data_IF_291762789279
#
_entry.id   IF_291762789279
#
_cell.length_a   1.000
_cell.length_b   1.000
_cell.length_c   1.000
_cell.angle_alpha   90.00
_cell.angle_beta   90.00
_cell.angle_gamma   90.00
#
_symmetry.space_group_name_H-M   'P 1'
#
loop_
_entity.id
_entity.type
_entity.pdbx_description
1 polymer ?
#
# COMPACT_ATOMS: atom_id res chain seq x y z
N UNK A 1 18.31 -8.16 -11.31
CA UNK A 1 19.09 -9.85 -10.90
C UNK A 1 17.59 -10.06 -9.75
N UNK A 2 17.31 -11.48 -10.51
CA UNK A 2 16.05 -11.94 -10.08
C UNK A 2 16.41 -12.96 -8.85
N UNK A 3 16.52 -12.66 -7.51
CA UNK A 3 16.99 -12.65 -6.41
C UNK A 3 15.71 -13.52 -5.43
N UNK A 4 15.66 -15.08 -5.26
CA UNK A 4 14.23 -15.66 -4.87
C UNK A 4 14.57 -15.21 -3.18
N UNK A 5 14.55 -14.12 -2.98
CA UNK A 5 14.51 -13.22 -1.95
C UNK A 5 13.45 -13.13 -1.47
N UNK A 6 12.19 -12.94 -0.20
CA UNK A 6 11.09 -12.65 0.04
C UNK A 6 11.46 -10.84 0.24
N UNK A 7 10.30 -10.33 0.18
CA UNK A 7 10.54 -8.65 0.45
C UNK A 7 9.64 -8.61 1.03
N UNK A 8 9.62 -7.94 2.28
CA UNK A 8 8.28 -6.85 2.82
C UNK A 8 8.50 -5.45 2.81
N UNK A 9 7.76 -4.94 2.21
CA UNK A 9 7.73 -3.49 2.18
C UNK A 9 6.52 -3.07 3.02
N UNK A 10 6.28 -1.78 3.95
CA UNK A 10 5.69 -1.10 4.90
C UNK A 10 6.12 0.16 4.77
N UNK A 11 4.41 0.24 4.69
CA UNK A 11 4.31 2.06 4.74
C UNK A 11 2.70 2.67 5.00
N UNK A 12 2.49 3.75 5.85
CA UNK A 12 1.85 4.72 6.10
C UNK A 12 0.80 5.53 5.79
N UNK A 13 -0.15 5.57 5.65
CA UNK A 13 -0.71 6.45 4.51
C UNK A 13 -0.95 8.09 5.59
N UNK A 14 -0.81 9.30 4.58
CA UNK A 14 -1.14 10.43 4.95
C UNK A 14 -2.24 10.91 6.07
N UNK A 15 -2.13 11.37 7.43
CA UNK A 15 -2.91 11.52 9.09
C UNK A 15 -3.25 10.15 9.15
N UNK A 16 -2.55 9.05 9.25
CA UNK A 16 -2.98 7.54 9.97
C UNK A 16 -4.20 7.31 9.16
N UNK A 17 -4.45 7.65 8.05
CA UNK A 17 -6.06 6.68 7.37
C UNK A 17 -5.75 5.51 6.91
N UNK A 18 -4.37 5.00 7.03
CA UNK A 18 -4.15 3.91 6.48
C UNK A 18 -2.48 3.22 6.68
N UNK A 19 -2.65 1.72 7.03
CA UNK A 19 -1.67 1.20 7.45
C UNK A 19 -0.95 0.08 6.34
N UNK A 20 -0.23 -0.26 6.04
CA UNK A 20 0.03 -1.19 4.81
C UNK A 20 1.41 -1.92 5.00
N UNK A 21 1.13 -3.38 4.94
CA UNK A 21 2.26 -4.32 4.47
C UNK A 21 2.01 -5.27 3.79
N UNK A 22 3.24 -5.50 2.38
CA UNK A 22 3.07 -5.98 1.42
C UNK A 22 4.38 -7.19 1.64
N UNK A 23 4.01 -8.41 1.09
CA UNK A 23 4.66 -9.75 1.00
C UNK A 23 5.24 -9.87 -0.37
N UNK A 24 6.07 -10.06 -0.75
CA UNK A 24 6.43 -10.55 -2.62
C UNK A 24 7.51 -11.28 -2.04
N UNK A 25 7.14 -12.21 -3.23
CA UNK A 25 8.38 -13.22 -3.98
C UNK A 25 8.65 -13.55 -5.07
N UNK A 26 9.51 -13.45 -5.67
CA UNK A 26 9.43 -13.61 -6.60
C UNK A 26 8.80 -15.14 -7.62
N UNK A 27 8.35 -15.08 -8.56
CA UNK A 27 7.30 -16.12 -9.07
C UNK A 27 6.31 -15.96 -8.76
N UNK A 28 5.36 -15.84 -7.90
CA UNK A 28 4.47 -15.65 -7.46
C UNK A 28 3.29 -14.45 -8.27
N UNK A 29 2.33 -14.60 -8.46
CA UNK A 29 1.23 -13.90 -9.03
C UNK A 29 1.35 -12.25 -8.78
N UNK A 30 1.48 -11.61 -9.33
CA UNK A 30 1.23 -10.07 -8.64
C UNK A 30 3.13 -9.84 -7.96
N UNK A 31 3.45 -8.85 -8.45
CA UNK A 31 4.62 -7.92 -7.99
C UNK A 31 4.28 -6.37 -7.41
N UNK A 32 5.38 -5.59 -6.68
CA UNK A 32 5.13 -4.44 -6.42
C UNK A 32 4.97 -3.32 -7.15
N UNK A 33 5.47 -3.42 -8.21
CA UNK A 33 4.38 -2.46 -9.80
C UNK A 33 2.95 -2.59 -9.58
N UNK A 34 2.72 -3.95 -9.31
CA UNK A 34 1.26 -4.45 -9.39
C UNK A 34 -0.04 -3.17 -8.42
N UNK A 35 0.81 -2.94 -7.07
CA UNK A 35 0.24 -1.83 -6.68
C UNK A 35 -0.02 -0.09 -6.84
N UNK A 36 0.72 -0.21 -7.83
CA UNK A 36 0.47 0.90 -8.55
C UNK A 36 -0.40 1.02 -9.94
N UNK A 37 -1.50 2.32 -10.46
CA UNK A 37 -2.22 2.11 -11.40
C UNK A 37 -1.43 3.47 -12.00
N UNK A 38 -1.27 4.03 -13.65
CA UNK A 38 -1.23 4.99 -14.21
C UNK A 38 -2.88 5.60 -14.51
N UNK A 39 -2.99 6.98 -13.83
CA UNK A 39 -4.18 7.50 -14.34
C UNK A 39 -4.03 7.67 -15.88
N UNK A 40 -5.29 7.43 -16.45
CA UNK A 40 -5.86 7.83 -17.92
C UNK A 40 -5.58 9.17 -18.67
N UNK A 41 -5.72 10.24 -17.91
CA UNK A 41 -5.82 11.40 -17.70
C UNK A 41 -4.90 12.15 -18.20
N UNK A 42 -3.80 11.94 -16.96
CA UNK A 42 -3.09 12.96 -16.51
C UNK A 42 -1.27 11.73 -16.66
N UNK A 43 -1.40 10.51 -16.83
CA UNK A 43 -0.28 9.69 -16.92
C UNK A 43 0.39 9.57 -15.29
N UNK A 44 -0.42 10.45 -14.37
CA UNK A 44 0.04 10.05 -13.03
C UNK A 44 0.55 8.58 -12.39
N UNK A 45 1.38 8.80 -11.53
CA UNK A 45 1.14 7.41 -11.00
C UNK A 45 0.24 7.12 -9.85
N UNK A 46 -0.62 6.47 -9.28
CA UNK A 46 -1.05 6.13 -8.51
C UNK A 46 -1.49 4.91 -7.60
N UNK A 47 -1.33 4.81 -5.79
CA UNK A 47 -1.18 3.69 -4.97
C UNK A 47 -2.74 3.39 -4.97
N UNK A 48 -3.16 1.72 -5.87
CA UNK A 48 -4.31 1.67 -5.79
C UNK A 48 -4.63 1.05 -4.28
N UNK A 49 -3.94 1.18 -3.40
CA UNK A 49 -4.03 0.45 -2.25
C UNK A 49 -4.75 1.57 -1.18
N UNK A 50 -4.19 2.80 -1.56
CA UNK A 50 -4.56 4.32 -0.92
C UNK A 50 -5.85 4.25 0.03
N UNK A 51 -6.14 4.90 0.82
CA UNK A 51 -7.34 5.01 1.69
C UNK A 51 -7.51 6.57 0.98
N UNK A 52 -6.30 7.53 0.89
CA UNK A 52 -7.05 8.82 0.81
C UNK A 52 -7.07 9.12 -1.25
N UNK A 53 -7.99 9.85 -1.35
CA UNK A 53 -8.41 10.06 -3.06
C UNK A 53 -7.36 10.23 -3.55
N UNK A 54 -7.17 9.87 -4.82
CA UNK A 54 -6.27 10.68 -5.28
C UNK A 54 -6.07 11.66 -5.65
N UNK A 55 -4.98 12.26 -6.30
CA UNK A 55 -4.83 14.03 -6.69
C UNK A 55 -4.80 14.62 -5.55
N UNK A 56 -4.90 14.40 -4.31
CA UNK A 56 -4.91 15.23 -2.93
C UNK A 56 -3.70 15.84 -2.58
N UNK A 57 -2.97 16.86 -2.60
CA UNK A 57 -1.67 17.20 -1.66
C UNK A 57 -1.58 16.89 -0.56
N UNK A 58 -1.51 15.71 0.26
CA UNK A 58 -1.44 15.36 1.33
C UNK A 58 0.35 15.41 2.09
N UNK A 59 1.40 16.20 1.01
CA UNK A 59 2.88 16.69 0.93
C UNK A 59 2.66 17.99 2.12
N UNK A 60 3.37 17.94 3.40
CA UNK A 60 3.70 19.08 3.95
C UNK A 60 4.95 19.63 3.92
N UNK A 61 5.86 20.59 3.53
CA UNK A 61 6.94 21.34 3.77
C UNK A 61 7.05 21.85 4.97
N UNK A 62 8.32 22.03 5.65
CA UNK A 62 8.92 21.91 6.73
C UNK A 62 9.17 23.54 6.46
N UNK A 63 9.00 24.29 7.15
CA UNK A 63 9.57 25.94 6.59
C UNK A 63 10.84 25.69 7.12
N UNK A 64 12.04 26.50 5.91
CA UNK A 64 13.31 26.70 6.29
C UNK A 64 14.51 25.41 6.70
N UNK A 65 13.87 24.31 5.49
CA UNK A 65 14.69 22.79 5.25
C UNK A 65 14.09 22.28 3.87
N UNK A 66 13.54 23.20 2.96
CA UNK A 66 13.25 22.33 1.52
C UNK A 66 12.84 20.96 1.40
N UNK A 67 12.51 20.40 2.75
CA UNK A 67 11.93 18.89 3.27
C UNK A 67 10.72 18.79 2.99
N UNK A 68 9.84 17.77 2.41
CA UNK A 68 9.06 17.69 2.28
C UNK A 68 8.26 16.17 3.34
N UNK A 69 6.96 15.99 3.77
CA UNK A 69 6.56 14.78 4.54
C UNK A 69 5.44 14.81 4.59
N UNK A 70 5.07 13.49 4.66
CA UNK A 70 3.79 12.75 4.65
C UNK A 70 3.80 12.62 6.38
N UNK A 71 2.48 13.71 6.79
CA UNK A 71 2.07 13.84 7.89
C UNK A 71 1.37 12.26 8.70
N UNK A 72 2.10 11.75 9.70
CA UNK A 72 0.98 10.69 10.59
C UNK A 72 1.73 10.62 11.98
N UNK A 73 1.17 9.95 12.98
CA UNK A 73 1.66 10.31 14.20
C UNK A 73 2.31 9.19 14.56
N UNK A 74 3.50 9.36 15.90
CA UNK A 74 3.98 7.81 16.07
C UNK A 74 3.39 6.24 16.17
N UNK A 75 2.23 6.98 16.69
CA UNK A 75 1.30 5.42 17.06
C UNK A 75 1.18 4.82 15.46
N UNK A 76 1.06 5.44 14.57
CA UNK A 76 0.40 4.87 13.05
C UNK A 76 2.05 3.90 12.75
N UNK A 77 3.04 4.16 12.82
CA UNK A 77 4.06 3.83 12.75
C UNK A 77 4.16 2.23 13.48
N UNK A 78 3.72 2.41 15.19
CA UNK A 78 3.97 1.38 15.88
C UNK A 78 3.08 0.28 15.19
N UNK A 79 1.79 0.53 14.94
CA UNK A 79 1.01 -0.51 14.18
C UNK A 79 1.48 -0.96 12.98
N UNK A 80 1.42 0.06 12.04
CA UNK A 80 2.74 -0.71 10.89
C UNK A 80 3.89 -1.80 11.25
N UNK A 81 4.89 -0.99 12.08
CA UNK A 81 5.60 -2.01 12.90
C UNK A 81 5.26 -3.58 13.27
N UNK A 82 4.01 -3.68 14.58
CA UNK A 82 3.59 -4.65 14.40
C UNK A 82 2.96 -5.54 13.53
N UNK A 83 1.79 -4.96 12.56
CA UNK A 83 1.15 -5.46 11.22
C UNK A 83 3.24 -6.38 10.44
N UNK A 84 3.62 -5.60 10.38
CA UNK A 84 5.47 -6.18 9.86
C UNK A 84 5.58 -7.56 10.70
N UNK A 85 5.75 -7.61 11.68
CA UNK A 85 6.02 -8.72 13.09
C UNK A 85 5.14 -9.74 12.90
N UNK A 86 3.86 -9.47 12.71
CA UNK A 86 2.24 -10.95 12.38
C UNK A 86 2.68 -11.11 11.35
N UNK A 87 3.14 -10.16 10.27
CA UNK A 87 3.10 -10.80 8.59
C UNK A 87 4.29 -11.75 8.50
N UNK A 88 5.78 -11.58 9.01
CA UNK A 88 6.79 -12.41 9.59
C UNK A 88 6.27 -13.65 9.98
N UNK A 89 5.98 -13.31 11.02
CA UNK A 89 5.47 -14.90 12.02
C UNK A 89 5.11 -15.93 11.05
N UNK A 90 3.69 -14.80 10.14
CA UNK A 90 2.70 -15.65 9.19
C UNK A 90 3.34 -16.33 8.08
N UNK A 91 4.53 -15.90 7.63
CA UNK A 91 5.44 -16.02 6.50
C UNK A 91 6.24 -17.50 7.02
N UNK A 92 6.62 -17.46 8.41
CA UNK A 92 7.41 -18.54 9.01
C UNK A 92 6.90 -19.41 9.46
N UNK A 93 5.10 -19.22 9.57
CA UNK A 93 4.27 -20.48 10.35
C UNK A 93 3.32 -21.21 8.61
N UNK A 94 4.22 -20.69 6.99
CA UNK A 94 3.80 -21.35 5.99
C UNK A 94 2.30 -20.90 5.57
N UNK A 95 1.58 -19.78 6.30
CA UNK A 95 0.45 -19.33 6.22
C UNK A 95 0.18 -18.55 4.84
N UNK A 96 1.28 -17.56 4.24
CA UNK A 96 1.53 -17.11 2.80
C UNK A 96 1.90 -17.67 2.46
N UNK A 97 1.40 -18.49 1.10
CA UNK A 97 2.27 -19.39 -0.30
C UNK A 97 2.25 -17.91 -1.55
N UNK A 98 1.30 -16.93 -1.78
CA UNK A 98 1.38 -15.84 -2.71
C UNK A 98 1.67 -15.06 -1.64
N UNK A 99 2.10 -13.89 -3.11
CA UNK A 99 2.37 -12.63 -3.02
C UNK A 99 0.88 -12.36 -1.74
N UNK A 100 1.31 -11.13 -1.31
CA UNK A 100 -0.39 -10.26 -0.13
C UNK A 100 0.43 -9.32 0.26
N UNK A 101 -0.60 -7.87 0.37
CA UNK A 101 -1.38 -7.17 0.84
C UNK A 101 -1.94 -7.14 1.87
N UNK A 102 -1.52 -6.64 2.82
CA UNK A 102 -2.19 -6.77 4.28
C UNK A 102 -2.37 -4.83 4.56
N UNK A 103 -3.70 -4.92 4.45
CA UNK A 103 -3.96 -2.89 4.78
C UNK A 103 -5.16 -2.83 5.79
N UNK A 104 -4.75 -2.20 6.74
CA UNK A 104 -5.25 -2.08 8.05
C UNK A 104 -5.91 -0.17 7.55
N UNK A 105 -7.29 -0.24 8.09
CA UNK A 105 -7.97 1.02 7.83
C UNK A 105 -7.86 1.61 9.22
N UNK A 106 -7.71 2.98 9.06
CA UNK A 106 -7.28 4.38 9.93
C UNK A 106 -8.64 4.95 10.38
N UNK A 107 -8.42 5.83 11.13
CA UNK A 107 -9.36 6.69 11.35
C UNK A 107 -9.92 8.07 10.55
N UNK A 108 -10.59 8.58 9.99
CA UNK A 108 -10.71 9.57 8.83
C UNK A 108 -11.39 10.67 9.59
N UNK A 109 -10.99 10.73 10.78
CA UNK A 109 -11.16 12.12 11.21
C UNK A 109 -10.12 13.46 10.95
N UNK A 110 -9.22 13.24 10.99
CA UNK A 110 -7.73 13.86 10.68
C UNK A 110 -7.75 14.31 9.02
N UNK A 111 -8.23 13.47 8.39
CA UNK A 111 -7.92 13.82 6.72
C UNK A 111 -9.20 14.52 6.69
N UNK A 112 -10.39 14.29 7.36
CA UNK A 112 -11.59 15.03 6.83
C UNK A 112 -11.79 16.41 7.20
N UNK A 113 -10.73 16.44 8.79
CA UNK A 113 -10.25 17.86 9.25
C UNK A 113 -9.39 18.91 8.17
N UNK A 114 -8.90 17.93 7.71
CA UNK A 114 -8.00 18.91 6.65
C UNK A 114 -8.25 19.17 5.28
N UNK A 115 -9.82 18.53 5.48
CA UNK A 115 -10.58 19.49 4.05
C UNK A 115 -10.25 17.85 2.74
N UNK A 116 -9.54 17.08 3.25
CA UNK A 116 -9.07 16.39 2.44
C UNK A 116 -10.31 15.07 2.30
N UNK A 117 -10.39 13.93 1.34
CA UNK A 117 -10.96 13.27 0.28
C UNK A 117 -10.83 11.81 0.95
N UNK A 118 -11.47 10.86 1.68
CA UNK A 118 -11.35 9.13 1.44
C UNK A 118 -11.83 8.84 0.04
N UNK A 119 -11.12 7.84 -0.27
CA UNK A 119 -11.00 7.21 -1.44
C UNK A 119 -12.40 5.89 -1.27
N UNK A 120 -12.66 5.95 -2.47
CA UNK A 120 -13.64 4.28 -2.84
C UNK A 120 -13.32 3.52 -2.06
N UNK A 121 -11.89 3.01 -2.47
CA UNK A 121 -11.90 1.40 -1.17
C UNK A 121 -11.73 1.52 0.17
N UNK A 122 -11.62 3.01 0.56
CA UNK A 122 -11.55 3.33 2.36
C UNK A 122 -13.30 3.22 2.54
N UNK A 123 -14.34 3.39 1.68
CA UNK A 123 -15.69 4.09 1.79
C UNK A 123 -16.09 2.14 1.78
N UNK A 124 -15.59 1.36 0.77
CA UNK A 124 -15.75 0.36 0.71
C UNK A 124 -15.82 -1.17 0.97
N UNK A 125 -14.88 -0.71 1.76
CA UNK A 125 -14.31 -1.54 2.93
C UNK A 125 -14.86 -1.79 4.19
N UNK A 126 -14.97 -2.79 4.84
CA UNK A 126 -15.98 -3.10 6.10
C UNK A 126 -15.06 -3.57 6.79
N UNK A 127 -14.43 -4.14 7.02
CA UNK A 127 -13.13 -4.59 7.61
C UNK A 127 -11.93 -3.65 7.98
N UNK A 128 -11.95 -3.79 9.49
CA UNK A 128 -10.47 -2.84 9.55
C UNK A 128 -9.08 -2.89 9.21
N UNK A 129 -9.30 -4.55 8.78
CA UNK A 129 -8.40 -5.20 8.35
C UNK A 129 -8.80 -6.09 6.94
N UNK A 130 -7.76 -6.24 6.14
CA UNK A 130 -8.12 -6.78 4.55
C UNK A 130 -6.90 -7.53 4.05
N UNK A 131 -6.62 -8.29 3.83
CA UNK A 131 -5.74 -9.31 3.15
C UNK A 131 -6.12 -9.32 1.20
N UNK A 132 -5.48 -9.01 0.28
CA UNK A 132 -5.25 -9.31 -0.88
C UNK A 132 -4.31 -10.50 -1.63
N UNK A 133 -4.52 -11.30 -2.09
CA UNK A 133 -3.64 -12.58 -2.28
C UNK A 133 -3.76 -12.45 -3.74
N UNK A 134 -2.22 -13.06 -4.49
CA UNK A 134 -2.22 -13.52 -5.27
C UNK A 134 -2.66 -13.18 -6.86
N UNK A 135 -3.73 -13.37 -7.32
CA UNK A 135 -4.50 -12.65 -8.89
C UNK A 135 -5.08 -11.76 -8.40
N UNK A 136 -5.70 -11.62 -6.56
CA UNK A 136 -6.43 -10.38 -6.46
C UNK A 136 -5.43 -9.31 -6.57
N UNK A 137 -4.09 -8.92 -6.55
CA UNK A 137 -2.81 -8.76 -6.19
C UNK A 137 -2.90 -8.46 -7.55
N UNK A 138 -2.40 -9.39 -8.44
CA UNK A 138 -1.68 -9.07 -9.58
C UNK A 138 -2.66 -7.93 -10.64
N UNK A 139 -1.93 -7.63 -11.71
CA UNK A 139 -2.19 -6.43 -12.63
C UNK A 139 -2.29 -6.76 -14.23
N UNK A 140 -3.07 -7.20 -14.78
CA UNK A 140 -2.53 -7.45 -16.15
C UNK A 140 -1.91 -7.16 -16.92
N UNK A 141 -2.15 -5.53 -16.77
CA UNK A 141 -1.60 -4.33 -17.70
C UNK A 141 -0.39 -4.19 -17.10
N UNK A 142 0.27 -4.54 -16.05
CA UNK A 142 1.94 -4.50 -15.25
C UNK A 142 2.74 -4.22 -16.13
N UNK A 143 3.38 -3.43 -16.14
CA UNK A 143 4.75 -3.29 -17.21
C UNK A 143 5.98 -4.60 -16.71
N UNK A 144 6.12 -4.71 -15.41
CA UNK A 144 6.80 -5.65 -14.94
C UNK A 144 6.77 -7.33 -14.86
N UNK A 145 5.25 -7.67 -14.41
CA UNK A 145 4.85 -8.83 -14.51
C UNK A 145 3.78 -9.09 -15.15
N UNK A 146 3.27 -8.63 -16.14
CA UNK A 146 1.70 -8.46 -16.76
C UNK A 146 1.74 -9.47 -18.02
N UNK A 147 1.12 -10.02 -17.97
CA UNK A 147 0.65 -11.07 -19.67
C UNK A 147 1.44 -10.95 -21.03
N UNK A 148 1.20 -9.13 -21.15
CA UNK A 148 2.14 -8.20 -22.22
C UNK A 148 3.80 -8.52 -22.27
N UNK A 149 4.34 -9.19 -21.14
CA UNK A 149 5.36 -9.19 -21.24
C UNK A 149 6.19 -11.04 -21.26
N UNK A 150 5.14 -11.83 -21.44
CA UNK A 150 5.89 -13.16 -21.66
C UNK A 150 5.61 -13.41 -22.46
N UNK A 151 7.36 -12.98 -23.56
CA UNK A 151 7.79 -13.59 -24.82
C UNK A 151 9.47 -13.29 -24.32
#
# INVERSE_FOLDING_TARGET
RKIGVPVIYAWNEALGIGNHVAYFQYGNAGCYECLFKRDEDNEELYDRTSYCEHGQDVVQKVAGCGSAFIPYGSTVSIKTAAMCVDTVKKIFEGRYSDNTIISAKGDDYHLKRAGLKVSTKYLNQKDCIVEYRGNLLANPDCEICGEKNGN
#
